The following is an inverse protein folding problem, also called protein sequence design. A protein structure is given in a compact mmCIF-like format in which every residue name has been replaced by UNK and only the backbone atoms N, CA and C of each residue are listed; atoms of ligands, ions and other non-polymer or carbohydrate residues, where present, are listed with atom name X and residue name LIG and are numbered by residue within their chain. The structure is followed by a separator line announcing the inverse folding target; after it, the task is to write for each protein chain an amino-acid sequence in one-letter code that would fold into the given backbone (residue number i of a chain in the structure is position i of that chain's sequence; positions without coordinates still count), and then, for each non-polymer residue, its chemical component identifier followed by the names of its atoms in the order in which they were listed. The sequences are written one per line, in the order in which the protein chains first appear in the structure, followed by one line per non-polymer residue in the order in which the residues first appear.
data_IF_871813692207
#
_entry.id   IF_871813692207
#
_cell.length_a   1.000
_cell.length_b   1.000
_cell.length_c   1.000
_cell.angle_alpha   90.00
_cell.angle_beta   90.00
_cell.angle_gamma   90.00
#
_symmetry.space_group_name_H-M   'P 1'
#
loop_
_entity.id
_entity.type
_entity.pdbx_description
1 polymer ?
#
# COMPACT_ATOMS: atom_id res chain seq x y z
N UNK A 1 7.17 6.99 -14.90
CA UNK A 1 7.98 7.71 -13.10
C UNK A 1 6.65 8.06 -12.56
N UNK A 2 6.96 8.13 -11.21
CA UNK A 2 5.57 8.91 -10.84
C UNK A 2 5.63 10.79 -10.76
N UNK A 3 4.25 11.59 -11.00
CA UNK A 3 5.29 12.84 -11.04
C UNK A 3 4.78 13.20 -9.53
N UNK A 4 5.10 14.41 -9.17
CA UNK A 4 4.44 15.16 -8.20
C UNK A 4 3.35 15.09 -7.08
N UNK A 5 2.58 15.28 -8.42
CA UNK A 5 0.84 15.04 -7.88
C UNK A 5 0.64 14.19 -7.99
N UNK A 6 0.96 13.05 -8.61
CA UNK A 6 0.87 11.39 -7.88
C UNK A 6 1.38 11.16 -6.82
N UNK A 7 2.48 11.36 -6.50
CA UNK A 7 2.90 11.11 -5.06
C UNK A 7 2.07 11.51 -4.27
N UNK A 8 1.60 13.01 -4.36
CA UNK A 8 0.54 13.47 -3.30
C UNK A 8 -0.76 12.64 -2.80
N UNK A 9 -0.89 12.07 -4.42
CA UNK A 9 -2.48 11.56 -4.13
C UNK A 9 -1.79 10.24 -3.71
N UNK A 10 -0.90 9.51 -3.71
CA UNK A 10 -0.70 7.97 -3.64
C UNK A 10 -0.59 8.47 -2.28
N UNK A 11 0.04 9.33 -1.27
CA UNK A 11 0.04 9.20 -0.05
C UNK A 11 -1.41 9.97 0.93
N UNK A 12 -1.87 10.81 -0.17
CA UNK A 12 -3.40 10.96 0.53
C UNK A 12 -4.46 9.09 0.54
N UNK A 13 -3.99 8.63 -0.34
CA UNK A 13 -5.23 7.33 -1.05
C UNK A 13 -4.80 6.55 0.65
N UNK A 14 -3.55 6.27 0.13
CA UNK A 14 -2.91 5.52 1.44
C UNK A 14 -3.21 5.65 2.73
N UNK A 15 -3.33 7.20 2.76
CA UNK A 15 -3.41 7.43 4.56
C UNK A 15 -5.04 7.11 4.70
N UNK A 16 -5.94 6.80 3.57
CA UNK A 16 -7.31 6.72 4.05
C UNK A 16 -7.35 5.23 4.12
N UNK A 17 -6.34 4.67 3.71
CA UNK A 17 -7.05 3.25 3.73
C UNK A 17 -7.13 2.67 5.11
N UNK A 18 -7.90 1.78 5.23
CA UNK A 18 -8.15 0.80 6.12
C UNK A 18 -6.98 -0.46 6.43
N UNK A 19 -7.24 -1.00 7.86
CA UNK A 19 -6.26 -2.48 7.43
C UNK A 19 -6.88 -3.56 6.45
N UNK A 20 -8.07 -3.56 6.24
CA UNK A 20 -8.40 -4.19 5.00
C UNK A 20 -8.06 -4.50 3.39
N UNK A 21 -8.28 -2.70 3.67
CA UNK A 21 -7.79 -2.39 2.12
C UNK A 21 -6.60 -2.58 1.72
N UNK A 22 -5.80 -2.53 3.28
CA UNK A 22 -4.43 -2.73 3.11
C UNK A 22 -3.50 -3.98 2.73
N UNK A 23 -4.50 -5.03 3.51
CA UNK A 23 -4.24 -6.28 3.18
C UNK A 23 -4.54 -6.75 1.72
N UNK A 24 -5.74 -6.46 1.01
CA UNK A 24 -5.84 -6.39 -0.08
C UNK A 24 -4.74 -5.94 -0.95
N UNK A 25 -4.04 -4.79 -0.77
CA UNK A 25 -3.55 -4.04 -1.72
C UNK A 25 -2.30 -5.26 -1.25
N UNK A 26 -1.77 -5.44 -0.46
CA UNK A 26 -0.74 -6.58 0.09
C UNK A 26 -0.58 -7.77 -0.90
N UNK A 27 -2.12 -8.23 -0.80
CA UNK A 27 -2.38 -9.11 -1.92
C UNK A 27 -2.61 -9.31 -3.39
N UNK A 28 -3.00 -8.08 -4.17
CA UNK A 28 -2.80 -7.91 -5.22
C UNK A 28 -2.23 -7.07 -5.94
N UNK A 29 -1.12 -6.16 -5.16
CA UNK A 29 -0.09 -5.41 -6.05
C UNK A 29 0.75 -5.94 -6.69
N UNK A 30 1.29 -6.15 -7.75
CA UNK A 30 1.96 -6.95 -9.00
C UNK A 30 3.51 -6.72 -9.06
N UNK A 31 4.31 -6.53 -7.67
CA UNK A 31 5.34 -6.14 -7.07
C UNK A 31 5.93 -6.98 -6.08
N UNK A 32 7.26 -7.13 -5.99
CA UNK A 32 8.20 -7.60 -5.20
C UNK A 32 8.18 -7.18 -3.87
N UNK A 33 7.74 -7.94 -2.98
CA UNK A 33 7.71 -7.48 -1.31
C UNK A 33 9.51 -7.41 -1.50
N UNK A 34 9.98 -6.73 -0.66
CA UNK A 34 11.63 -7.07 0.53
C UNK A 34 10.85 -7.60 1.31
N UNK A 35 9.70 -7.65 1.82
CA UNK A 35 10.06 -8.42 3.15
C UNK A 35 9.37 -9.56 3.35
N UNK A 36 8.90 -10.47 4.45
CA UNK A 36 7.96 -11.63 3.90
C UNK A 36 6.57 -11.12 5.02
N UNK A 37 6.09 -10.89 3.92
CA UNK A 37 4.17 -10.31 4.30
C UNK A 37 3.57 -11.13 4.73
N UNK A 38 3.45 -12.29 6.02
CA UNK A 38 3.01 -12.65 6.44
C UNK A 38 1.10 -12.43 6.79
N UNK A 39 0.37 -13.46 6.71
CA UNK A 39 -1.04 -13.17 7.14
C UNK A 39 -0.83 -12.68 8.63
N UNK A 40 -0.08 -12.93 9.44
CA UNK A 40 -0.27 -13.07 10.66
C UNK A 40 0.61 -11.45 11.21
N UNK A 41 1.32 -11.02 9.99
CA UNK A 41 2.17 -9.76 9.79
C UNK A 41 1.01 -8.87 9.75
N UNK A 42 0.78 -8.91 8.81
CA UNK A 42 -0.86 -8.29 8.07
C UNK A 42 -1.57 -7.97 9.17
N UNK A 43 -2.01 -9.07 10.00
CA UNK A 43 -3.30 -8.55 10.74
C UNK A 43 -2.77 -8.09 12.25
N UNK A 44 -1.07 -7.87 12.53
CA UNK A 44 -0.78 -8.06 14.06
C UNK A 44 0.01 -6.15 13.77
N UNK A 45 0.84 -6.35 12.91
CA UNK A 45 1.20 -5.03 12.59
C UNK A 45 0.11 -3.66 12.73
N UNK A 46 0.76 -2.45 13.13
CA UNK A 46 0.05 -1.32 13.30
C UNK A 46 -0.44 -0.69 11.48
N UNK A 47 -1.43 -0.31 11.52
CA UNK A 47 -2.01 0.30 10.54
C UNK A 47 -1.30 1.11 9.84
N UNK A 48 -0.81 1.97 11.02
CA UNK A 48 0.24 3.16 10.08
C UNK A 48 1.64 2.32 9.83
N UNK A 49 1.83 1.03 10.43
CA UNK A 49 2.95 0.55 9.66
C UNK A 49 2.68 -0.06 8.79
N UNK A 50 1.55 -0.36 8.42
CA UNK A 50 1.36 -1.06 7.09
C UNK A 50 1.25 0.18 6.21
N UNK A 51 0.82 1.13 6.11
CA UNK A 51 0.40 2.41 5.78
C UNK A 51 1.95 2.53 4.60
N UNK A 52 3.19 2.76 5.99
CA UNK A 52 4.04 3.35 5.52
C UNK A 52 4.96 2.24 4.75
N UNK A 53 5.02 0.62 5.09
CA UNK A 53 6.05 -0.07 3.85
C UNK A 53 5.13 0.04 2.94
N UNK A 54 3.42 -0.01 3.12
CA UNK A 54 3.02 -0.04 1.30
C UNK A 54 3.42 1.32 0.34
N UNK A 55 3.48 2.51 1.18
CA UNK A 55 3.75 3.58 0.57
C UNK A 55 5.75 3.67 -0.28
N UNK A 56 6.45 2.77 0.67
CA UNK A 56 7.61 2.78 0.54
C UNK A 56 7.68 1.86 -0.51
N UNK A 57 6.71 0.45 -0.63
CA UNK A 57 6.78 -0.36 -1.85
C UNK A 57 5.73 0.56 -3.08
N UNK A 58 4.95 1.57 -3.24
CA UNK A 58 4.54 1.86 -4.45
C UNK A 58 5.59 3.15 -4.66
N UNK A 59 6.13 3.74 -4.20
CA UNK A 59 7.88 4.73 -4.56
C UNK A 59 8.86 3.88 -4.82
N UNK A 60 9.11 2.98 -4.38
CA UNK A 60 9.57 1.74 -4.89
C UNK A 60 9.60 1.37 -6.44
N UNK A 61 8.72 1.09 -6.66
CA UNK A 61 8.41 0.41 -7.79
C UNK A 61 7.33 1.70 -8.71
N UNK A 62 7.31 2.67 -8.63
CA UNK A 62 6.04 4.17 -9.38
C UNK A 62 4.90 3.17 -9.76
N UNK A 63 4.92 3.17 -8.86
CA UNK A 63 3.43 2.73 -8.68
C UNK A 63 2.37 2.72 -7.93
N UNK A 64 1.44 3.04 -8.50
CA UNK A 64 0.27 3.37 -7.78
C UNK A 64 -0.72 2.57 -7.52
N UNK A 65 -1.32 2.71 -6.02
CA UNK A 65 -2.23 1.25 -5.62
C UNK A 65 -3.53 0.82 -6.47
N UNK A 66 -3.87 -0.16 -6.27
CA UNK A 66 -4.64 -0.66 -7.20
C UNK A 66 -6.39 0.16 -6.63
N UNK A 67 -6.98 0.91 -7.57
CA UNK A 67 -8.02 1.53 -7.38
C UNK A 67 -8.81 0.59 -7.13
N UNK A 68 -9.67 -0.24 -7.73
CA UNK A 68 -11.06 -1.15 -7.14
C UNK A 68 -10.83 -1.56 -5.48
N UNK A 69 -9.64 -1.75 -4.76
CA UNK A 69 -9.49 -1.76 -3.36
C UNK A 69 -9.91 -0.56 -2.92
N UNK A 70 -9.71 0.54 -3.26
CA UNK A 70 -9.56 1.85 -2.64
C UNK A 70 -11.24 2.20 -2.77
N UNK A 71 -12.05 2.08 -3.83
CA UNK A 71 -13.35 2.74 -4.74
C UNK A 71 -14.39 2.42 -3.17
N UNK A 72 -14.02 0.44 -3.22
CA UNK A 72 -14.34 0.14 -1.60
C UNK A 72 -15.62 0.28 -0.67
#
# INVERSE_FOLDING_TARGET
MLQNEQVEEMVSVISAMSRPALIDQFRSYPARFPLDLTDDFLRTASVERLRHIFLAVCLQNQRMPFREAVAA
#
